data_IF_779952255608
#
_entry.id   IF_779952255608
#
_cell.length_a   1.000
_cell.length_b   1.000
_cell.length_c   1.000
_cell.angle_alpha   90.00
_cell.angle_beta   90.00
_cell.angle_gamma   90.00
#
_symmetry.space_group_name_H-M   'P 1'
#
loop_
_entity.id
_entity.type
_entity.pdbx_description
1 polymer ?
#
# COMPACT_ATOMS: atom_id res chain seq x y z
N UNK A 1 36.78 35.50 15.82
CA UNK A 1 36.01 35.41 14.66
C UNK A 1 34.97 34.30 15.48
N UNK A 2 33.73 34.93 15.15
CA UNK A 2 32.36 33.47 15.98
C UNK A 2 31.99 33.48 14.66
N UNK A 3 31.64 32.06 14.30
CA UNK A 3 30.85 31.02 13.78
C UNK A 3 29.90 30.37 14.49
N UNK A 4 28.43 30.38 13.73
CA UNK A 4 27.41 30.57 14.11
C UNK A 4 26.28 29.55 12.96
N UNK A 5 25.75 28.79 13.18
CA UNK A 5 24.77 27.90 12.53
C UNK A 5 23.50 28.05 13.09
N UNK A 6 22.23 28.05 12.26
CA UNK A 6 21.32 27.66 12.04
C UNK A 6 20.60 26.54 13.37
N UNK A 7 19.35 26.95 13.93
CA UNK A 7 19.01 25.73 14.93
C UNK A 7 18.93 24.26 14.18
N UNK A 8 19.53 23.42 14.68
CA UNK A 8 18.88 21.74 14.36
C UNK A 8 20.87 21.31 13.83
N UNK A 9 21.43 22.31 13.59
CA UNK A 9 23.01 22.13 13.22
C UNK A 9 24.08 22.29 14.48
N UNK A 10 25.01 21.69 14.57
CA UNK A 10 26.01 22.21 15.43
C UNK A 10 27.01 22.69 14.88
N UNK A 11 28.02 23.58 15.28
CA UNK A 11 29.21 24.26 14.74
C UNK A 11 29.94 23.97 15.84
N UNK A 12 31.55 23.63 15.50
CA UNK A 12 32.85 23.68 16.42
C UNK A 12 34.19 23.98 15.89
N UNK A 13 34.57 24.38 15.85
CA UNK A 13 34.80 25.82 17.47
C UNK A 13 33.64 26.92 16.79
N UNK A 14 33.05 27.42 18.04
CA UNK A 14 32.64 28.60 17.35
C UNK A 14 32.66 29.63 17.99
N UNK A 15 34.42 29.92 18.32
CA UNK A 15 35.31 30.96 18.21
C UNK A 15 36.28 30.76 17.76
N UNK A 16 37.13 31.33 17.00
CA UNK A 16 38.83 30.88 16.60
C UNK A 16 39.55 32.69 16.56
N UNK A 17 40.57 32.22 16.24
CA UNK A 17 41.48 33.56 15.50
C UNK A 17 42.10 32.83 14.46
N UNK A 18 42.27 33.94 13.30
CA UNK A 18 42.46 33.54 11.90
C UNK A 18 44.15 33.08 12.25
N UNK A 19 44.56 32.21 11.45
CA UNK A 19 46.09 32.46 11.02
C UNK A 19 46.90 33.27 10.39
N UNK A 20 48.24 32.65 10.06
CA UNK A 20 49.11 34.31 9.58
C UNK A 20 48.81 34.29 8.08
N UNK A 21 47.92 33.62 7.35
CA UNK A 21 47.59 33.71 6.19
C UNK A 21 46.00 34.32 6.26
N UNK A 22 45.40 34.77 7.28
CA UNK A 22 43.91 35.07 7.45
C UNK A 22 43.05 34.10 7.30
N UNK A 23 43.09 33.08 7.38
CA UNK A 23 42.37 31.92 7.41
C UNK A 23 42.09 31.49 9.17
N UNK A 24 40.02 31.31 8.86
CA UNK A 24 40.03 30.66 10.22
C UNK A 24 39.02 29.36 9.88
N UNK A 25 38.63 28.44 10.66
CA UNK A 25 38.17 26.99 10.02
C UNK A 25 37.02 26.82 11.11
N UNK A 26 35.73 26.07 11.18
CA UNK A 26 35.22 25.59 11.70
C UNK A 26 34.45 24.08 10.90
N UNK A 27 33.64 23.38 11.79
CA UNK A 27 33.12 22.15 11.25
C UNK A 27 31.54 22.23 11.43
N UNK A 28 30.87 21.81 10.65
CA UNK A 28 29.63 21.68 10.63
C UNK A 28 29.00 20.27 10.54
N UNK A 29 27.95 19.84 11.73
CA UNK A 29 27.40 18.62 11.55
C UNK A 29 25.77 18.47 12.39
N UNK A 30 25.32 17.74 11.47
CA UNK A 30 23.48 17.96 11.86
C UNK A 30 23.24 16.42 11.62
N UNK A 31 22.21 16.05 12.58
CA UNK A 31 21.77 14.41 12.41
C UNK A 31 19.94 14.58 11.30
N UNK A 32 20.23 16.06 10.98
CA UNK A 32 18.50 16.12 10.38
C UNK A 32 19.21 16.41 8.76
N UNK A 33 18.37 16.09 7.71
CA UNK A 33 18.62 16.67 6.69
C UNK A 33 18.14 17.58 6.34
N UNK A 34 18.70 18.92 5.74
CA UNK A 34 18.67 20.12 5.07
C UNK A 34 19.34 20.74 5.03
N UNK A 35 18.70 22.15 4.80
CA UNK A 35 19.92 23.63 4.59
C UNK A 35 19.74 23.83 6.15
N UNK A 36 21.06 24.90 6.09
CA UNK A 36 21.12 25.60 7.08
C UNK A 36 22.15 27.16 7.06
N UNK A 37 21.55 27.84 7.18
CA UNK A 37 22.56 29.33 7.27
C UNK A 37 23.99 29.04 8.07
N UNK A 38 25.08 29.33 7.78
CA UNK A 38 25.90 29.60 8.45
C UNK A 38 26.51 30.50 8.26
N UNK A 39 26.93 31.21 9.96
CA UNK A 39 27.14 32.63 9.27
C UNK A 39 28.57 32.97 10.33
N UNK A 40 29.30 33.89 9.71
CA UNK A 40 30.80 34.23 10.31
C UNK A 40 31.03 35.28 10.55
N UNK A 41 31.37 35.93 11.69
CA UNK A 41 31.29 37.41 12.37
C UNK A 41 32.97 37.79 12.73
N UNK A 42 32.95 38.86 12.45
CA UNK A 42 34.06 39.42 12.87
C UNK A 42 34.17 40.70 13.56
N UNK A 43 34.48 41.51 14.56
CA UNK A 43 34.19 42.66 15.25
C UNK A 43 32.60 43.45 14.83
N UNK A 44 31.23 42.59 14.94
CA UNK A 44 30.12 43.08 14.89
C UNK A 44 29.72 43.24 13.60
N UNK A 45 30.76 41.99 12.31
CA UNK A 45 30.25 42.43 10.95
C UNK A 45 29.89 41.04 10.59
N UNK A 46 29.27 40.29 10.41
CA UNK A 46 28.80 38.98 9.67
C UNK A 46 27.89 38.73 8.23
N UNK A 47 28.87 37.91 7.78
CA UNK A 47 28.18 36.83 6.36
C UNK A 47 27.84 35.55 6.13
N UNK A 48 26.65 35.41 5.76
CA UNK A 48 26.02 34.41 5.91
C UNK A 48 25.92 33.01 4.39
N UNK A 49 26.20 32.18 4.54
CA UNK A 49 26.29 31.33 3.33
C UNK A 49 25.02 30.33 3.92
N UNK A 50 24.57 29.69 2.91
CA UNK A 50 24.12 28.14 3.03
C UNK A 50 24.92 26.50 3.06
N UNK A 51 24.66 25.78 3.98
CA UNK A 51 24.97 24.44 3.67
C UNK A 51 23.75 23.72 3.96
N UNK A 52 23.97 22.37 3.14
CA UNK A 52 23.39 21.72 2.88
C UNK A 52 23.34 19.96 3.32
N UNK A 53 22.59 19.39 4.52
CA UNK A 53 22.71 17.80 4.85
C UNK A 53 21.81 17.29 3.97
N UNK A 54 22.20 15.89 3.56
CA UNK A 54 21.61 15.16 2.76
C UNK A 54 21.15 13.76 3.54
N UNK A 55 20.17 13.20 3.50
CA UNK A 55 19.76 11.84 4.31
C UNK A 55 20.74 10.76 3.94
N UNK A 56 20.98 9.89 4.76
CA UNK A 56 21.93 8.89 4.65
C UNK A 56 21.05 7.53 4.12
N UNK A 57 21.66 7.49 2.79
CA UNK A 57 21.03 6.35 1.56
C UNK A 57 21.88 5.01 2.50
N UNK A 58 22.74 5.03 3.16
CA UNK A 58 23.30 3.47 3.76
C UNK A 58 22.32 3.18 4.21
N UNK A 59 21.53 3.73 5.58
CA UNK A 59 20.91 3.37 6.31
C UNK A 59 19.20 3.68 6.00
N UNK A 60 19.07 3.59 4.78
CA UNK A 60 17.48 3.50 4.22
C UNK A 60 16.84 2.48 4.44
N UNK A 61 15.43 2.75 5.15
CA UNK A 61 14.83 1.14 5.29
C UNK A 61 13.07 2.09 5.33
N UNK A 62 12.07 1.38 5.43
CA UNK A 62 10.86 1.69 5.41
C UNK A 62 10.16 0.91 6.80
N UNK A 63 10.20 1.56 7.90
CA UNK A 63 9.59 1.56 9.23
C UNK A 63 8.09 0.77 9.38
N UNK A 64 8.33 0.01 10.71
CA UNK A 64 7.06 -0.72 10.79
C UNK A 64 5.75 1.05 10.73
N UNK A 65 4.81 0.48 9.87
CA UNK A 65 3.88 1.74 9.94
C UNK A 65 3.89 2.51 8.96
N UNK A 66 5.24 2.65 8.04
CA UNK A 66 5.67 3.34 6.87
C UNK A 66 4.90 2.35 5.59
N UNK A 67 4.47 1.60 5.62
CA UNK A 67 3.96 1.69 4.28
C UNK A 67 2.20 1.00 4.18
N UNK A 68 1.62 2.27 3.69
CA UNK A 68 -0.03 2.30 3.70
C UNK A 68 -0.90 2.04 2.92
N UNK A 69 -2.00 1.72 3.09
CA UNK A 69 -2.66 1.61 1.95
C UNK A 69 -3.08 2.91 1.68
N UNK A 70 -3.67 3.45 0.46
CA UNK A 70 -4.35 4.05 -0.26
C UNK A 70 -5.73 3.64 -0.91
N UNK A 71 -5.61 3.59 -1.46
CA UNK A 71 -7.06 3.31 -2.15
C UNK A 71 -6.87 1.60 -2.40
N UNK A 72 -8.83 1.26 -1.44
CA UNK A 72 -8.26 -0.45 -0.80
C UNK A 72 -10.41 -0.84 -1.75
N UNK A 73 -10.38 -1.91 -1.54
CA UNK A 73 -11.42 -2.60 -2.07
C UNK A 73 -12.03 -2.36 -3.17
N UNK A 74 -10.95 -2.16 -4.65
CA UNK A 74 -11.31 -2.34 -5.77
C UNK A 74 -12.18 -3.50 -6.57
N UNK A 75 -12.71 -3.46 -7.87
CA UNK A 75 -13.22 -4.32 -8.04
C UNK A 75 -12.05 -5.59 -8.57
N UNK A 76 -12.09 -6.47 -8.57
CA UNK A 76 -11.43 -7.61 -9.38
C UNK A 76 -11.67 -7.60 -10.65
N UNK A 77 -11.51 -6.79 -11.52
CA UNK A 77 -11.53 -6.87 -13.34
C UNK A 77 -10.71 -6.52 -14.23
N UNK A 78 -9.61 -6.63 -13.35
CA UNK A 78 -7.94 -6.07 -13.96
C UNK A 78 -8.09 -4.83 -14.68
N UNK A 79 -8.71 -3.91 -13.84
CA UNK A 79 -8.45 -2.69 -14.06
C UNK A 79 -8.86 -1.65 -12.92
N UNK A 80 -9.81 -1.73 -12.29
CA UNK A 80 -9.93 -0.81 -11.20
C UNK A 80 -8.82 -1.24 -9.95
N UNK A 81 -7.93 -0.32 -9.10
CA UNK A 81 -6.87 0.03 -8.95
C UNK A 81 -7.19 0.40 -7.08
N UNK A 82 -6.39 -0.92 -6.43
CA UNK A 82 -5.81 -0.22 -5.25
C UNK A 82 -4.56 -0.03 -5.07
N UNK A 83 -4.41 1.04 -3.87
CA UNK A 83 -2.87 1.69 -3.79
C UNK A 83 -2.14 1.30 -2.98
N UNK A 84 -0.95 1.59 -2.76
CA UNK A 84 0.11 1.65 -1.56
C UNK A 84 1.20 2.59 -1.28
N UNK A 85 1.65 3.12 -0.66
CA UNK A 85 2.85 3.86 -0.39
C UNK A 85 3.33 3.70 0.64
N UNK A 86 4.66 3.28 0.21
CA UNK A 86 5.54 3.31 1.13
C UNK A 86 6.44 4.41 1.43
N UNK A 87 6.75 4.80 3.13
CA UNK A 87 7.88 6.14 3.28
C UNK A 87 9.21 5.82 3.01
N UNK A 88 10.44 5.83 3.11
CA UNK A 88 11.51 5.59 3.41
C UNK A 88 12.18 6.54 3.92
N UNK A 89 12.73 6.26 5.37
CA UNK A 89 13.64 7.20 5.74
C UNK A 89 14.88 6.59 6.49
N UNK A 90 16.15 7.48 6.37
CA UNK A 90 17.54 7.29 7.63
C UNK A 90 17.01 6.48 8.73
N UNK A 91 18.25 6.18 9.40
CA UNK A 91 18.25 5.80 10.72
C UNK A 91 18.04 7.28 11.68
N UNK A 92 18.29 8.02 11.40
CA UNK A 92 18.16 9.52 11.83
C UNK A 92 16.36 9.64 11.81
N UNK A 93 15.62 9.26 10.75
CA UNK A 93 14.27 9.55 10.44
C UNK A 93 13.91 10.63 9.53
N UNK A 94 14.96 11.07 9.03
CA UNK A 94 15.34 11.77 7.46
C UNK A 94 14.99 11.05 6.13
N UNK A 95 14.10 11.76 5.38
CA UNK A 95 13.36 11.10 3.93
C UNK A 95 14.12 11.14 3.34
N UNK A 96 14.91 9.59 2.52
CA UNK A 96 15.59 9.41 1.58
C UNK A 96 15.29 9.83 -0.01
N UNK A 97 15.48 10.37 -0.42
CA UNK A 97 14.98 10.96 -1.94
C UNK A 97 16.37 10.24 -3.02
N UNK A 98 15.42 9.62 -4.11
CA UNK A 98 16.35 8.99 -4.79
C UNK A 98 16.51 7.30 -4.76
N UNK A 99 16.19 6.45 -3.97
CA UNK A 99 16.62 5.47 -3.44
C UNK A 99 14.96 4.35 -3.93
N UNK A 100 15.72 3.55 -4.43
CA UNK A 100 14.41 1.99 -5.55
C UNK A 100 13.74 1.41 -4.12
N UNK A 101 12.47 1.94 -4.39
CA UNK A 101 11.85 0.30 -3.60
C UNK A 101 10.65 -0.27 -4.53
N UNK A 102 10.62 -1.85 -4.31
CA UNK A 102 10.12 -2.68 -4.87
C UNK A 102 9.42 -3.04 -4.35
N UNK A 103 8.09 -3.25 -4.67
CA UNK A 103 6.56 -3.58 -4.60
C UNK A 103 6.29 -5.07 -5.05
N UNK A 104 6.21 -6.15 -4.56
CA UNK A 104 5.32 -6.89 -4.99
C UNK A 104 4.00 -7.43 -4.07
N UNK A 105 3.33 -8.81 -4.98
CA UNK A 105 1.54 -8.73 -4.20
C UNK A 105 1.84 -9.73 -4.43
N UNK A 106 0.54 -10.41 -3.17
CA UNK A 106 -0.19 -12.30 -3.54
C UNK A 106 -1.42 -12.14 -4.34
N UNK A 107 -1.87 -13.56 -4.02
CA UNK A 107 -3.44 -13.48 -4.75
C UNK A 107 -3.25 -13.09 -6.10
N UNK A 108 -2.36 -13.43 -6.90
CA UNK A 108 -2.39 -13.13 -8.44
C UNK A 108 -2.31 -11.54 -8.85
N UNK A 109 -2.64 -10.81 -7.77
CA UNK A 109 -2.15 -9.18 -8.03
C UNK A 109 -1.34 -8.68 -8.91
N UNK A 110 -1.54 -8.15 -9.38
CA UNK A 110 -0.74 -7.49 -10.62
C UNK A 110 0.08 -6.00 -10.08
N UNK A 111 1.14 -5.43 -9.49
CA UNK A 111 1.96 -4.23 -9.35
C UNK A 111 1.99 -3.29 -10.83
N UNK A 112 1.22 -2.45 -11.03
CA UNK A 112 1.52 -1.57 -11.94
C UNK A 112 2.95 -1.28 -12.43
N UNK A 113 3.40 -0.82 -11.32
CA UNK A 113 4.67 -0.49 -11.36
C UNK A 113 5.60 -0.89 -10.43
N UNK A 114 6.40 -2.00 -10.79
CA UNK A 114 7.15 -3.05 -9.46
C UNK A 114 8.27 -2.19 -9.18
N UNK A 115 8.83 -1.17 -9.35
CA UNK A 115 10.19 -0.21 -8.75
C UNK A 115 9.65 0.94 -9.08
N UNK A 116 9.75 1.76 -7.86
CA UNK A 116 9.49 3.30 -7.72
C UNK A 116 10.45 3.75 -7.02
N UNK A 117 10.77 4.60 -7.39
CA UNK A 117 12.50 5.96 -6.63
C UNK A 117 12.03 6.77 -6.06
N UNK A 118 12.23 6.84 -4.86
CA UNK A 118 11.65 7.76 -4.05
C UNK A 118 11.80 9.60 -4.27
N UNK A 119 10.54 10.02 -3.95
CA UNK A 119 10.58 11.45 -4.41
C UNK A 119 11.42 12.14 -2.82
N UNK A 120 12.12 13.23 -3.04
CA UNK A 120 12.55 14.57 -2.23
C UNK A 120 11.98 14.27 -0.73
N UNK A 121 10.50 13.56 -0.35
CA UNK A 121 9.78 13.54 1.11
C UNK A 121 9.75 12.01 0.92
N UNK A 122 10.65 11.40 0.76
CA UNK A 122 10.99 9.79 0.79
C UNK A 122 10.02 9.43 0.34
N UNK A 123 8.31 9.43 -0.26
CA UNK A 123 7.57 8.69 -0.81
C UNK A 123 7.90 7.46 -1.91
N UNK A 124 7.33 6.41 -2.16
CA UNK A 124 7.25 5.20 -3.43
C UNK A 124 5.84 4.76 -3.10
N UNK A 125 4.88 5.11 -4.04
CA UNK A 125 3.71 4.65 -4.82
C UNK A 125 3.34 3.89 -5.53
N UNK A 126 2.69 3.12 -5.49
CA UNK A 126 2.13 2.14 -6.48
C UNK A 126 1.00 1.87 -6.16
N UNK A 127 0.54 1.57 -7.66
CA UNK A 127 -0.85 0.64 -7.75
C UNK A 127 -1.37 -0.60 -8.09
N UNK A 128 -1.81 -0.89 -7.58
CA UNK A 128 -2.33 -2.72 -8.11
C UNK A 128 -3.84 -3.01 -8.76
N UNK A 129 -3.71 -3.87 -9.64
CA UNK A 129 -4.74 -4.66 -10.25
C UNK A 129 -5.02 -6.20 -10.04
N UNK A 130 -6.22 -6.82 -10.04
CA UNK A 130 -6.41 -8.00 -9.93
C UNK A 130 -7.29 -8.54 -11.22
N UNK A 131 -7.48 -10.11 -11.12
CA UNK A 131 -8.91 -10.91 -11.77
C UNK A 131 -9.39 -11.57 -10.56
N UNK A 132 -8.82 -11.55 -9.20
CA UNK A 132 -9.14 -12.51 -8.43
C UNK A 132 -9.27 -11.87 -7.26
N UNK A 133 -10.68 -11.74 -6.95
CA UNK A 133 -11.01 -11.15 -5.47
C UNK A 133 -10.59 -11.75 -4.59
N UNK A 134 -10.38 -11.25 -2.89
CA UNK A 134 -9.76 -11.07 -1.80
C UNK A 134 -8.35 -10.47 -1.91
N UNK A 135 -7.55 -10.99 -0.83
CA UNK A 135 -6.87 -9.93 0.30
C UNK A 135 -5.45 -10.71 -0.42
N UNK A 136 -4.95 -9.34 -0.95
CA UNK A 136 -3.37 -9.61 -1.70
C UNK A 136 -2.48 -8.80 -0.32
N UNK A 137 -1.90 -9.51 0.02
CA UNK A 137 -0.27 -9.13 0.48
C UNK A 137 0.09 -8.10 0.04
N UNK A 138 0.65 -6.72 -0.16
CA UNK A 138 1.80 -6.29 -0.59
C UNK A 138 3.05 -5.99 0.22
N UNK A 139 3.90 -6.76 -0.34
CA UNK A 139 5.15 -5.84 0.29
C UNK A 139 6.09 -5.44 -0.69
N UNK A 140 6.67 -4.58 0.52
CA UNK A 140 7.33 -2.91 -0.36
C UNK A 140 9.25 -3.40 0.63
N UNK A 141 9.90 -3.33 -0.14
CA UNK A 141 11.42 -3.53 -0.04
C UNK A 141 12.39 -2.59 -0.47
N UNK A 142 13.39 -1.88 0.32
CA UNK A 142 14.88 -1.03 0.00
C UNK A 142 15.75 -1.98 0.73
N UNK A 143 16.59 -2.19 0.17
CA UNK A 143 17.57 -2.98 0.59
C UNK A 143 17.66 -4.01 1.23
N UNK A 144 17.72 -4.36 2.57
CA UNK A 144 17.51 -5.33 3.32
C UNK A 144 16.34 -5.08 4.58
N UNK A 145 15.49 -4.14 3.73
CA UNK A 145 14.36 -3.84 4.80
C UNK A 145 13.34 -4.03 4.41
N UNK A 146 11.97 -4.68 4.77
CA UNK A 146 10.75 -5.16 4.35
C UNK A 146 9.69 -4.43 5.11
N UNK A 147 8.74 -4.06 4.50
CA UNK A 147 7.37 -3.98 5.07
C UNK A 147 5.92 -5.18 4.34
N UNK A 148 4.90 -4.86 5.28
CA UNK A 148 3.89 -5.72 4.25
C UNK A 148 2.73 -5.21 4.60
N UNK A 149 1.41 -4.97 4.02
CA UNK A 149 0.47 -4.33 4.23
C UNK A 149 -0.85 -5.42 2.84
N UNK A 150 -1.81 -5.39 3.56
CA UNK A 150 -2.88 -6.43 2.79
C UNK A 150 -3.80 -5.23 1.99
N UNK A 151 -4.13 -5.39 1.10
CA UNK A 151 -5.21 -4.84 0.34
C UNK A 151 -6.16 -5.91 -0.18
N UNK A 152 -7.36 -5.39 -0.47
CA UNK A 152 -8.59 -6.80 -0.72
C UNK A 152 -9.22 -6.03 -2.19
N UNK A 153 -9.38 -6.77 -3.07
CA UNK A 153 -10.09 -7.09 -4.08
C UNK A 153 -11.52 -7.53 -3.93
N UNK A 154 -12.76 -7.00 -4.34
CA UNK A 154 -13.93 -7.04 -4.97
C UNK A 154 -14.63 -8.12 -5.77
N UNK A 155 -15.47 -8.76 -5.89
CA UNK A 155 -15.84 -9.57 -7.18
C UNK A 155 -16.98 -8.69 -7.40
N UNK A 156 -16.71 -9.10 -8.79
CA UNK A 156 -17.64 -8.00 -9.98
C UNK A 156 -19.28 -8.18 -9.68
N UNK A 157 -19.79 -7.28 -8.77
CA UNK A 157 -21.77 -8.15 -8.55
C UNK A 157 -22.07 -7.77 -10.13
N UNK A 158 -21.97 -6.66 -10.51
CA UNK A 158 -22.76 -6.17 -12.21
C UNK A 158 -22.56 -7.59 -13.16
N UNK A 159 -21.36 -8.08 -13.20
CA UNK A 159 -21.37 -9.68 -14.30
C UNK A 159 -21.52 -10.68 -13.02
N UNK A 160 -22.46 -10.81 -12.11
CA UNK A 160 -22.94 -12.01 -11.43
C UNK A 160 -24.14 -12.92 -11.96
N UNK A 161 -23.41 -13.89 -12.27
CA UNK A 161 -24.02 -15.12 -12.74
C UNK A 161 -24.03 -16.65 -12.09
N UNK A 162 -24.75 -17.68 -12.49
CA UNK A 162 -24.63 -18.93 -12.08
C UNK A 162 -24.78 -19.85 -13.04
N UNK A 163 -23.60 -20.03 -13.57
CA UNK A 163 -23.11 -21.04 -14.56
C UNK A 163 -23.55 -22.24 -14.53
N UNK A 164 -23.75 -23.41 -15.38
CA UNK A 164 -24.53 -24.89 -15.11
C UNK A 164 -23.68 -25.79 -14.42
N UNK A 165 -22.09 -25.25 -14.33
CA UNK A 165 -20.91 -25.80 -13.20
C UNK A 165 -21.51 -25.33 -12.13
N UNK A 166 -21.56 -24.23 -11.72
CA UNK A 166 -21.98 -23.90 -10.22
C UNK A 166 -23.86 -24.30 -9.98
N UNK A 167 -24.46 -24.61 -10.61
CA UNK A 167 -25.70 -25.65 -10.41
C UNK A 167 -25.33 -26.80 -9.99
N UNK A 168 -25.97 -27.16 -8.74
CA UNK A 168 -26.35 -28.86 -8.83
C UNK A 168 -27.38 -28.93 -8.18
N UNK A 169 -28.30 -30.04 -9.34
CA UNK A 169 -29.55 -30.27 -8.73
C UNK A 169 -29.64 -32.49 -8.28
N UNK A 170 -30.06 -32.51 -7.12
CA UNK A 170 -30.14 -33.56 -7.07
C UNK A 170 -31.41 -34.54 -7.72
N UNK A 171 -31.15 -35.99 -7.71
CA UNK A 171 -32.13 -36.59 -8.55
C UNK A 171 -32.13 -37.98 -7.94
N UNK A 172 -33.77 -39.12 -8.27
CA UNK A 172 -33.38 -40.42 -7.78
C UNK A 172 -34.50 -40.60 -6.44
N UNK A 173 -35.01 -39.16 -6.22
CA UNK A 173 -36.11 -38.81 -4.69
C UNK A 173 -37.31 -39.77 -5.25
N UNK A 174 -38.03 -40.72 -4.23
CA UNK A 174 -38.82 -41.54 -4.54
C UNK A 174 -40.24 -40.06 -4.67
N UNK A 175 -41.26 -40.66 -5.56
CA UNK A 175 -42.36 -39.56 -5.37
C UNK A 175 -43.42 -39.74 -4.68
N UNK A 176 -42.81 -39.63 -3.02
CA UNK A 176 -43.62 -39.95 -1.98
C UNK A 176 -44.05 -38.58 -1.20
N UNK A 177 -43.75 -37.34 -2.12
CA UNK A 177 -44.19 -35.93 -0.76
C UNK A 177 -42.81 -35.70 0.25
N UNK A 178 -42.41 -36.99 0.47
CA UNK A 178 -40.90 -36.63 1.62
C UNK A 178 -39.74 -37.10 1.28
N UNK A 179 -39.31 -37.75 -0.12
CA UNK A 179 -38.16 -37.81 -0.02
C UNK A 179 -37.28 -36.64 -1.03
N UNK A 180 -35.95 -35.96 -0.98
CA UNK A 180 -35.95 -34.63 -1.59
C UNK A 180 -34.84 -35.32 -2.54
N UNK A 181 -34.99 -34.36 -3.48
CA UNK A 181 -33.96 -33.81 -4.39
C UNK A 181 -33.26 -32.71 -4.04
N UNK A 182 -32.08 -32.29 -3.74
CA UNK A 182 -31.68 -30.98 -3.09
C UNK A 182 -30.99 -30.59 -4.24
N UNK A 183 -30.97 -29.06 -4.02
CA UNK A 183 -30.78 -27.57 -5.40
C UNK A 183 -29.54 -26.91 -4.39
N UNK A 184 -28.64 -26.39 -4.69
CA UNK A 184 -27.39 -25.65 -4.12
C UNK A 184 -27.21 -24.94 -5.78
N UNK A 185 -26.84 -23.83 -5.76
CA UNK A 185 -26.41 -22.83 -6.93
C UNK A 185 -25.53 -21.87 -5.96
N UNK A 186 -24.21 -21.56 -6.87
CA UNK A 186 -23.15 -20.96 -6.67
C UNK A 186 -22.85 -19.75 -7.41
N UNK A 187 -23.54 -18.49 -6.90
CA UNK A 187 -23.43 -17.24 -7.78
C UNK A 187 -21.37 -16.79 -7.66
N UNK A 188 -21.20 -16.66 -9.01
CA UNK A 188 -20.27 -15.95 -9.72
C UNK A 188 -20.10 -14.61 -9.93
N UNK A 189 -19.04 -14.15 -10.20
CA UNK A 189 -18.66 -12.81 -11.30
C UNK A 189 -17.86 -13.36 -12.45
N UNK A 190 -18.02 -12.93 -13.55
CA UNK A 190 -17.56 -13.26 -15.38
C UNK A 190 -15.92 -13.52 -14.73
N UNK A 191 -15.29 -13.66 -13.78
CA UNK A 191 -13.78 -13.90 -13.52
C UNK A 191 -13.97 -15.20 -12.56
N UNK A 192 -15.11 -15.74 -12.23
CA UNK A 192 -15.29 -17.11 -11.43
C UNK A 192 -15.40 -16.70 -9.98
N UNK A 193 -15.36 -15.75 -9.42
CA UNK A 193 -14.79 -15.24 -8.27
C UNK A 193 -15.96 -15.49 -7.46
N UNK A 194 -16.50 -16.19 -6.26
CA UNK A 194 -17.88 -16.06 -5.57
C UNK A 194 -18.16 -14.39 -4.92
N UNK A 195 -19.56 -14.19 -5.07
CA UNK A 195 -20.20 -13.47 -4.97
C UNK A 195 -20.93 -13.68 -3.27
N UNK A 196 -20.64 -13.10 -2.02
CA UNK A 196 -21.76 -13.22 -1.29
C UNK A 196 -22.80 -12.41 -1.18
N UNK A 197 -23.85 -12.52 -0.21
CA UNK A 197 -25.01 -11.85 -0.28
C UNK A 197 -26.20 -11.86 -1.25
N UNK A 198 -25.87 -12.49 -2.59
CA UNK A 198 -26.71 -12.14 -4.18
C UNK A 198 -28.28 -13.24 -2.85
N UNK A 199 -29.41 -12.46 -4.35
CA UNK A 199 -30.49 -13.16 -4.21
C UNK A 199 -30.75 -14.11 -5.44
N UNK A 200 -31.07 -15.35 -4.89
CA UNK A 200 -31.41 -16.01 -5.73
C UNK A 200 -32.53 -17.06 -5.80
N UNK A 201 -33.09 -16.71 -6.96
CA UNK A 201 -34.37 -17.03 -7.04
C UNK A 201 -34.66 -18.54 -7.76
N UNK A 202 -35.38 -19.42 -7.72
CA UNK A 202 -35.38 -20.76 -8.07
C UNK A 202 -36.91 -20.94 -8.54
N UNK A 203 -37.04 -20.73 -10.03
CA UNK A 203 -38.21 -21.27 -10.55
C UNK A 203 -38.78 -22.48 -11.06
N UNK A 204 -39.76 -23.67 -10.48
CA UNK A 204 -40.38 -25.05 -11.04
C UNK A 204 -41.16 -24.76 -12.68
N UNK A 205 -40.21 -25.26 -13.60
CA UNK A 205 -41.68 -25.13 -14.67
C UNK A 205 -41.80 -26.71 -14.82
N UNK A 206 -43.37 -26.73 -14.90
CA UNK A 206 -43.71 -28.05 -14.62
C UNK A 206 -45.50 -27.92 -15.17
N UNK A 207 -45.79 -29.20 -15.78
CA UNK A 207 -47.39 -28.81 -16.38
C UNK A 207 -48.11 -28.89 -15.05
N UNK A 208 -47.84 -29.06 -14.01
CA UNK A 208 -48.95 -29.36 -12.88
C UNK A 208 -48.24 -27.94 -11.77
N UNK A 209 -49.86 -27.73 -11.69
CA UNK A 209 -49.98 -26.63 -10.58
C UNK A 209 -49.40 -27.25 -9.11
N UNK A 210 -48.44 -26.79 -8.57
CA UNK A 210 -47.73 -26.39 -7.27
C UNK A 210 -46.73 -25.16 -7.20
N UNK A 211 -47.24 -24.60 -7.18
CA UNK A 211 -46.02 -22.96 -6.20
C UNK A 211 -46.00 -23.34 -5.34
N UNK A 212 -44.82 -23.72 -5.06
CA UNK A 212 -44.36 -23.42 -3.13
C UNK A 212 -42.93 -22.38 -3.02
N UNK A 213 -43.09 -21.24 -2.84
CA UNK A 213 -42.20 -20.15 -2.26
C UNK A 213 -41.09 -20.90 -1.84
N UNK A 214 -39.68 -21.57 -2.46
CA UNK A 214 -38.40 -21.62 -1.71
C UNK A 214 -38.10 -20.18 -0.91
N UNK A 215 -37.98 -20.10 0.24
CA UNK A 215 -37.40 -19.26 0.97
C UNK A 215 -36.13 -19.42 1.99
N UNK A 216 -35.26 -19.19 1.30
CA UNK A 216 -33.60 -19.73 2.11
C UNK A 216 -33.96 -18.78 3.14
N UNK A 217 -33.32 -19.97 4.37
CA UNK A 217 -33.23 -18.79 5.67
C UNK A 217 -31.68 -18.75 5.41
N UNK A 218 -31.47 -17.15 5.76
CA UNK A 218 -29.87 -16.89 6.00
C UNK A 218 -29.74 -17.46 7.66
N UNK A 219 -28.39 -17.93 7.81
CA UNK A 219 -27.54 -18.42 8.66
C UNK A 219 -27.17 -17.06 9.25
N UNK A 220 -27.63 -16.95 10.79
CA UNK A 220 -27.66 -15.94 11.51
C UNK A 220 -25.85 -16.06 11.83
N UNK A 221 -25.20 -15.29 12.02
CA UNK A 221 -23.85 -14.98 12.82
C UNK A 221 -23.10 -15.47 13.38
#
# INVERSE_FOLDING_TARGET
MTFNVAEGATITPHEVQTGADGNAGATVTSLKAGTYAVTAEVNGKGTSKNTTFVADKDSAGIADGDLAVGDNNAVADGKSTDSVTAKVTDANGNPVSGVEVSFLAGNDATVVTETVTTGADGMAATTLTSMTAGTSTVTAKVGDSEQKVDVNFVADSDTAEITDGNLSVGTGATANGKDINAITAKVTDANGNPLANQTVTFNVGGRGNHHTHMRCKQGGW
#
